data_IF_885174771920
#
_entry.id   IF_885174771920
#
_cell.length_a   1.000
_cell.length_b   1.000
_cell.length_c   1.000
_cell.angle_alpha   90.00
_cell.angle_beta   90.00
_cell.angle_gamma   90.00
#
_symmetry.space_group_name_H-M   'P 1'
#
loop_
_entity.id
_entity.type
_entity.pdbx_description
1 polymer ?
#
# COMPACT_ATOMS: atom_id res chain seq x y z
N UNK A 1 -25.60 -12.48 0.11
CA UNK A 1 -24.41 -13.21 -0.03
C UNK A 1 -23.70 -13.06 -1.30
N UNK A 2 -22.39 -12.80 -0.14
CA UNK A 2 -20.97 -11.98 -0.89
C UNK A 2 -20.44 -13.35 -2.30
N UNK A 3 -20.73 -12.80 -2.66
CA UNK A 3 -20.14 -13.57 -4.15
C UNK A 3 -18.13 -13.31 -4.14
N UNK A 4 -17.64 -14.20 -3.81
CA UNK A 4 -15.73 -14.12 -3.85
C UNK A 4 -15.98 -13.90 -5.22
N UNK A 5 -14.93 -13.01 -5.65
CA UNK A 5 -14.50 -12.05 -6.51
C UNK A 5 -13.65 -13.55 -7.18
N UNK A 6 -13.60 -13.54 -8.41
CA UNK A 6 -13.27 -14.52 -9.55
C UNK A 6 -11.58 -14.67 -8.93
N UNK A 7 -10.95 -16.39 -9.14
CA UNK A 7 -9.43 -16.58 -8.62
C UNK A 7 -8.41 -15.22 -9.81
N UNK A 8 -7.97 -14.70 -8.66
CA UNK A 8 -7.02 -14.32 -9.82
C UNK A 8 -6.08 -15.14 -11.01
N UNK A 9 -6.04 -14.94 -12.24
CA UNK A 9 -5.16 -15.62 -12.95
C UNK A 9 -3.24 -15.08 -12.56
N UNK A 10 -2.72 -15.29 -11.79
CA UNK A 10 -1.79 -15.51 -11.25
C UNK A 10 -0.50 -15.54 -12.70
N UNK A 11 -1.42 -16.71 -13.56
CA UNK A 11 -0.67 -17.47 -14.58
C UNK A 11 0.18 -16.17 -15.58
N UNK A 12 -1.28 -15.08 -16.20
CA UNK A 12 -0.84 -14.01 -16.92
C UNK A 12 0.36 -13.03 -16.37
N UNK A 13 -0.11 -12.56 -15.20
CA UNK A 13 1.24 -12.13 -14.26
C UNK A 13 2.51 -12.43 -14.40
N UNK A 14 2.72 -13.79 -14.00
CA UNK A 14 3.93 -14.93 -13.72
C UNK A 14 4.60 -14.87 -15.43
N UNK A 15 3.46 -14.53 -16.41
CA UNK A 15 4.27 -14.93 -17.31
C UNK A 15 4.97 -13.42 -18.71
N UNK A 16 3.72 -11.96 -17.71
CA UNK A 16 4.66 -10.68 -18.34
C UNK A 16 5.33 -10.34 -17.39
N UNK A 17 5.65 -10.53 -16.27
CA UNK A 17 6.51 -10.07 -15.42
C UNK A 17 7.22 -11.24 -14.73
N UNK A 18 7.60 -12.51 -15.04
CA UNK A 18 8.47 -13.30 -14.55
C UNK A 18 8.06 -14.18 -13.19
N UNK A 19 7.02 -13.91 -12.39
CA UNK A 19 6.40 -13.53 -11.29
C UNK A 19 4.93 -13.40 -10.42
N UNK A 20 4.32 -14.12 -9.56
CA UNK A 20 3.22 -13.20 -9.31
C UNK A 20 3.20 -12.42 -8.39
N UNK A 21 2.24 -11.69 -8.37
CA UNK A 21 1.93 -10.57 -7.30
C UNK A 21 2.09 -11.11 -5.53
N UNK A 22 2.53 -10.28 -4.27
CA UNK A 22 2.55 -10.89 -3.20
C UNK A 22 1.45 -12.00 -2.94
N UNK A 23 2.00 -12.36 -1.56
CA UNK A 23 0.43 -13.13 -1.45
C UNK A 23 -0.72 -12.48 -1.01
N UNK A 24 -0.08 -11.59 0.24
CA UNK A 24 -1.28 -10.20 0.48
C UNK A 24 -1.93 -9.56 -0.14
N UNK A 25 -1.41 -9.11 -1.37
CA UNK A 25 -2.18 -8.65 -2.28
C UNK A 25 -3.32 -10.00 -2.86
N UNK A 26 -3.05 -10.61 -3.11
CA UNK A 26 -4.24 -11.79 -3.95
C UNK A 26 -5.26 -11.79 -2.48
N UNK A 27 -4.38 -11.96 -1.49
CA UNK A 27 -5.98 -12.00 -0.44
C UNK A 27 -6.79 -10.78 -0.10
N UNK A 28 -5.86 -9.87 -0.50
CA UNK A 28 -7.03 -8.51 -0.45
C UNK A 28 -7.88 -8.33 -1.85
N UNK A 29 -7.38 -8.80 -2.88
CA UNK A 29 -8.30 -8.98 -4.35
C UNK A 29 -9.58 -9.83 -3.57
N UNK A 30 -9.07 -11.06 -3.10
CA UNK A 30 -10.06 -11.94 -3.26
C UNK A 30 -11.47 -11.18 -2.16
N UNK A 31 -10.84 -10.55 -1.08
CA UNK A 31 -11.89 -10.30 -0.11
C UNK A 31 -12.68 -8.99 -0.35
N UNK A 32 -12.04 -8.34 -2.12
CA UNK A 32 -12.82 -7.01 -2.68
C UNK A 32 -12.08 -5.92 -2.30
N UNK A 33 -10.88 -6.10 -1.74
CA UNK A 33 -10.51 -5.04 -0.99
C UNK A 33 -10.00 -3.53 -2.00
N UNK A 34 -9.60 -4.29 -3.61
CA UNK A 34 -9.68 -3.46 -4.87
C UNK A 34 -10.45 -3.23 -5.46
N UNK A 35 -11.81 -3.60 -5.21
CA UNK A 35 -13.06 -3.08 -6.20
C UNK A 35 -13.53 -2.00 -5.11
N UNK A 36 -14.35 -0.99 -5.70
CA UNK A 36 -14.31 0.78 -5.22
C UNK A 36 -16.40 0.05 -5.06
N UNK A 37 -16.51 -0.57 -5.71
CA UNK A 37 -18.28 -1.05 -4.82
C UNK A 37 -18.38 -2.18 -4.15
N UNK A 38 -16.92 -2.68 -3.74
CA UNK A 38 -17.10 -3.57 -2.75
C UNK A 38 -16.88 -3.15 -1.14
N UNK A 39 -17.89 -3.61 0.01
CA UNK A 39 -17.84 -3.21 1.13
C UNK A 39 -16.71 -3.18 2.17
N UNK A 40 -15.97 -3.95 1.55
CA UNK A 40 -14.50 -3.94 2.23
C UNK A 40 -14.02 -3.17 1.30
N UNK A 41 -13.93 -2.38 0.38
CA UNK A 41 -13.16 -1.73 -0.29
C UNK A 41 -11.81 -0.63 0.15
N UNK A 42 -10.77 -1.02 0.21
CA UNK A 42 -9.68 0.05 1.22
C UNK A 42 -9.76 0.94 0.31
N UNK A 43 -10.08 2.23 0.79
CA UNK A 43 -9.67 3.23 0.19
C UNK A 43 -8.61 4.02 0.81
N UNK A 44 -7.51 4.21 0.34
CA UNK A 44 -6.33 4.70 0.58
C UNK A 44 -6.09 6.02 -0.30
N UNK A 45 -5.96 7.12 0.62
CA UNK A 45 -5.71 8.55 0.14
C UNK A 45 -4.59 8.49 -1.15
N UNK A 46 -5.46 9.27 -2.37
CA UNK A 46 -4.24 9.05 -3.59
C UNK A 46 -4.15 7.67 -4.23
N UNK A 47 -5.05 6.76 -3.94
CA UNK A 47 -4.48 5.35 -4.80
C UNK A 47 -5.99 4.54 -5.07
N UNK A 48 -5.34 4.45 -6.50
CA UNK A 48 -6.59 4.14 -7.23
C UNK A 48 -5.93 2.14 -7.48
N UNK A 49 -6.41 1.40 -6.63
CA UNK A 49 -5.89 -0.18 -7.38
C UNK A 49 -6.07 -0.46 -8.66
N UNK A 50 -5.37 -0.91 -9.25
CA UNK A 50 -4.95 -1.61 -10.75
C UNK A 50 -5.58 -2.96 -10.73
N UNK A 51 -6.33 -2.94 -11.42
CA UNK A 51 -7.37 -4.99 -12.14
C UNK A 51 -6.09 -5.51 -12.62
N UNK A 52 -6.19 -6.86 -12.55
CA UNK A 52 -5.57 -8.03 -13.42
C UNK A 52 -4.96 -7.64 -14.58
N UNK A 53 -6.02 -6.74 -15.42
CA UNK A 53 -5.85 -7.01 -16.85
C UNK A 53 -5.23 -5.17 -16.72
N UNK A 54 -5.68 -4.70 -16.14
CA UNK A 54 -4.67 -3.04 -16.34
C UNK A 54 -3.05 -3.69 -16.17
N UNK A 55 -2.54 -4.65 -14.94
CA UNK A 55 -1.76 -4.54 -14.69
C UNK A 55 -0.70 -5.28 -15.86
N UNK A 56 -1.44 -6.40 -16.09
CA UNK A 56 -0.61 -7.25 -18.02
C UNK A 56 -0.89 -5.96 -18.55
N UNK A 57 -1.88 -5.41 -19.22
CA UNK A 57 -1.66 -4.34 -19.91
C UNK A 57 -0.43 -3.23 -20.14
N UNK A 58 -0.53 -3.05 -18.58
CA UNK A 58 0.57 -1.71 -18.75
C UNK A 58 1.88 -1.85 -19.79
N UNK A 59 2.47 -0.64 -19.89
CA UNK A 59 3.41 -0.77 -20.40
C UNK A 59 4.41 0.45 -20.22
N UNK A 60 5.14 0.31 -19.39
CA UNK A 60 6.84 1.33 -19.38
C UNK A 60 7.42 1.65 -20.44
N UNK A 61 7.94 3.43 -20.98
CA UNK A 61 8.86 3.63 -21.41
C UNK A 61 9.52 2.78 -21.79
N UNK A 62 10.27 2.25 -22.35
CA UNK A 62 11.40 1.54 -22.86
C UNK A 62 12.66 2.28 -21.80
N UNK A 63 12.91 3.51 -21.48
CA UNK A 63 14.18 3.89 -20.76
C UNK A 63 13.85 3.95 -19.56
N UNK A 64 12.43 3.15 -19.18
CA UNK A 64 11.99 2.83 -17.49
C UNK A 64 12.89 1.62 -17.34
N UNK A 65 13.21 1.52 -15.28
CA UNK A 65 13.92 0.64 -15.31
C UNK A 65 13.08 -0.66 -15.16
N UNK A 66 13.58 -1.93 -15.76
CA UNK A 66 13.01 -3.23 -16.45
C UNK A 66 12.42 -4.31 -14.96
N UNK A 67 12.69 -3.51 -13.88
CA UNK A 67 12.06 -4.90 -12.76
C UNK A 67 10.78 -4.00 -11.97
N UNK A 68 10.22 -2.91 -12.85
CA UNK A 68 9.13 -2.29 -12.06
C UNK A 68 7.72 -3.43 -12.58
N UNK A 69 6.73 -3.44 -11.64
CA UNK A 69 5.48 -4.11 -11.64
C UNK A 69 4.37 -3.46 -10.90
N UNK A 70 3.47 -2.24 -11.46
CA UNK A 70 2.45 -1.43 -11.26
C UNK A 70 1.55 -2.24 -11.06
N UNK A 71 1.02 -1.87 -9.43
CA UNK A 71 -0.08 -2.58 -8.76
C UNK A 71 -1.10 -1.52 -8.28
N UNK A 72 -0.77 0.02 -8.27
CA UNK A 72 -2.19 1.06 -8.18
C UNK A 72 -1.66 2.55 -9.00
N UNK A 73 -2.22 3.13 -9.17
CA UNK A 73 -2.27 4.39 -9.57
C UNK A 73 -2.78 5.71 -8.94
N UNK A 74 -2.51 7.08 -8.75
CA UNK A 74 -2.55 8.13 -8.23
C UNK A 74 -3.87 8.81 -8.90
N UNK A 75 -4.06 10.11 -8.59
CA UNK A 75 -5.16 10.89 -9.32
C UNK A 75 -4.69 11.29 -10.54
N UNK A 76 -3.18 11.54 -10.35
CA UNK A 76 -1.68 12.82 -11.50
C UNK A 76 -1.30 11.61 -12.04
N UNK A 77 -1.75 9.87 -12.19
CA UNK A 77 -1.40 9.10 -13.77
C UNK A 77 -0.31 8.51 -13.11
N UNK A 78 0.60 8.59 -11.62
CA UNK A 78 1.81 8.53 -10.87
C UNK A 78 1.49 7.19 -10.15
N UNK A 79 2.47 6.06 -10.67
CA UNK A 79 2.42 4.77 -10.33
C UNK A 79 3.38 4.07 -8.71
N UNK A 80 2.36 3.35 -8.62
CA UNK A 80 2.44 2.72 -6.97
C UNK A 80 2.91 1.15 -7.58
N UNK A 81 4.21 0.89 -7.76
CA UNK A 81 5.16 0.27 -8.19
C UNK A 81 5.84 -0.81 -7.47
N UNK A 82 5.94 -2.56 -7.70
CA UNK A 82 6.82 -3.26 -6.44
C UNK A 82 8.39 -3.60 -7.73
N UNK A 83 9.22 -3.45 -7.00
CA UNK A 83 10.60 -3.92 -7.40
C UNK A 83 11.45 -4.76 -6.84
N UNK A 84 12.68 -5.42 -7.27
CA UNK A 84 13.63 -5.79 -6.54
C UNK A 84 14.93 -5.30 -6.02
N UNK A 85 14.90 -4.25 -6.32
CA UNK A 85 16.40 -3.24 -5.87
C UNK A 85 15.80 -3.15 -4.71
N UNK A 86 15.09 -3.19 -3.68
CA UNK A 86 15.46 -2.91 -2.51
C UNK A 86 14.62 -3.57 -1.87
N UNK A 87 13.82 -4.71 -2.12
CA UNK A 87 13.23 -5.57 -1.17
C UNK A 87 14.24 -5.80 -0.06
N UNK A 88 13.49 -5.74 1.08
CA UNK A 88 13.74 -6.45 2.12
C UNK A 88 13.14 -8.04 2.42
N UNK A 89 13.81 -9.01 2.86
CA UNK A 89 13.36 -10.43 3.32
C UNK A 89 13.44 -10.48 4.39
N UNK A 90 12.85 -9.52 5.43
CA UNK A 90 12.86 -9.82 6.58
C UNK A 90 11.65 -10.64 7.01
N UNK A 91 12.06 -11.99 7.38
CA UNK A 91 10.95 -13.29 8.22
C UNK A 91 9.93 -12.28 8.83
N UNK A 92 10.29 -11.61 9.87
CA UNK A 92 8.95 -10.77 10.46
C UNK A 92 8.04 -10.35 9.59
N UNK A 93 8.42 -9.68 8.69
CA UNK A 93 7.92 -8.54 7.64
C UNK A 93 6.74 -8.94 6.47
N UNK A 94 7.23 -10.55 6.19
CA UNK A 94 6.96 -11.11 4.85
C UNK A 94 7.09 -12.84 5.01
N UNK A 95 6.51 -13.33 5.66
CA UNK A 95 7.03 -15.16 5.85
C UNK A 95 6.64 -15.86 4.67
N UNK A 96 7.53 -15.56 3.66
CA UNK A 96 7.70 -16.54 2.16
C UNK A 96 7.57 -16.16 0.60
N UNK A 97 6.91 -14.71 0.92
CA UNK A 97 6.99 -13.76 -0.31
C UNK A 97 9.08 -13.70 -0.65
N UNK A 98 8.86 -13.39 -2.36
CA UNK A 98 10.27 -13.18 -2.46
C UNK A 98 9.86 -11.46 -2.16
N UNK A 99 11.59 -10.63 -1.72
CA UNK A 99 11.52 -9.58 -1.50
C UNK A 99 11.44 -8.45 -2.48
N UNK A 100 9.90 -7.88 -2.52
CA UNK A 100 10.08 -6.34 -3.19
C UNK A 100 9.24 -5.47 -2.53
N UNK A 101 10.49 -4.67 -2.75
CA UNK A 101 10.22 -3.26 -2.33
C UNK A 101 8.77 -2.86 -2.99
N UNK A 102 7.69 -2.05 -2.30
CA UNK A 102 6.96 -1.09 -2.75
C UNK A 102 7.64 0.38 -3.03
N UNK A 103 7.50 1.00 -4.03
CA UNK A 103 7.93 2.02 -4.64
C UNK A 103 6.72 3.45 -5.09
N UNK A 104 7.62 4.40 -4.96
CA UNK A 104 6.55 5.22 -5.84
C UNK A 104 7.08 6.17 -6.58
N UNK A 105 6.51 6.16 -8.26
CA UNK A 105 7.01 6.61 -9.18
C UNK A 105 5.95 7.20 -9.67
N UNK A 106 6.63 8.87 -9.82
CA UNK A 106 5.93 10.22 -9.88
C UNK A 106 5.94 9.99 -11.74
N UNK A 107 5.14 9.96 -12.29
CA UNK A 107 4.65 10.34 -14.04
C UNK A 107 5.88 11.53 -14.60
N UNK A 108 5.06 12.31 -13.67
CA UNK A 108 6.41 13.63 -14.73
C UNK A 108 7.77 14.34 -13.92
N UNK A 109 8.52 12.91 -12.97
CA UNK A 109 9.76 13.27 -12.84
C UNK A 109 10.38 11.91 -13.17
N UNK A 110 11.49 11.64 -12.99
CA UNK A 110 12.55 10.74 -13.36
C UNK A 110 13.36 10.15 -12.46
N UNK A 111 12.63 10.49 -10.70
CA UNK A 111 12.93 10.62 -9.80
C UNK A 111 11.66 9.41 -8.79
N UNK A 112 12.09 8.52 -8.45
CA UNK A 112 11.14 7.54 -7.60
C UNK A 112 11.70 7.42 -6.38
N UNK A 113 10.66 6.90 -5.53
CA UNK A 113 10.96 6.71 -3.96
C UNK A 113 10.49 5.47 -3.22
N UNK A 114 11.64 4.96 -2.47
CA UNK A 114 11.47 3.55 -1.82
C UNK A 114 10.75 3.82 -0.56
N UNK A 115 9.26 3.22 -0.57
CA UNK A 115 8.14 3.54 0.28
C UNK A 115 8.13 2.53 1.10
N UNK A 116 8.01 1.49 1.42
CA UNK A 116 7.56 -0.02 2.04
C UNK A 116 8.87 -1.03 1.65
N UNK A 117 9.17 -1.95 2.71
CA UNK A 117 10.26 -2.92 2.24
C UNK A 117 9.56 -4.35 1.42
N UNK A 118 8.07 -4.33 1.73
CA UNK A 118 7.16 -5.25 0.92
C UNK A 118 6.14 -4.76 1.28
N UNK A 119 5.02 -5.25 0.57
CA UNK A 119 3.64 -5.24 0.05
C UNK A 119 2.94 -5.03 1.67
N UNK A 120 3.22 -5.88 2.67
CA UNK A 120 2.89 -6.21 3.80
C UNK A 120 2.66 -4.93 4.64
N UNK A 121 4.05 -4.36 4.79
CA UNK A 121 4.73 -2.95 5.45
C UNK A 121 4.35 -1.62 4.18
N UNK A 122 3.65 -1.95 3.08
CA UNK A 122 3.01 -1.21 2.62
C UNK A 122 1.50 -0.87 3.00
N UNK A 123 1.16 -2.25 3.04
CA UNK A 123 -0.72 -1.84 3.69
C UNK A 123 -0.61 -1.25 5.28
N UNK A 124 0.21 -1.49 5.91
CA UNK A 124 0.82 -0.92 7.37
C UNK A 124 0.83 0.39 7.39
N UNK A 125 2.02 0.68 6.26
CA UNK A 125 2.16 2.06 6.37
C UNK A 125 0.71 2.88 5.96
N UNK A 126 0.40 2.66 4.94
CA UNK A 126 -0.92 3.06 4.60
C UNK A 126 -1.83 3.56 5.22
N UNK A 127 -2.48 1.94 5.87
CA UNK A 127 -3.73 2.64 6.95
C UNK A 127 -2.83 2.97 8.10
N UNK A 128 -1.86 3.11 8.51
CA UNK A 128 -1.28 3.91 9.73
C UNK A 128 -1.37 5.88 9.42
N UNK A 129 -1.11 6.09 7.78
CA UNK A 129 -1.24 7.39 7.56
C UNK A 129 -2.27 7.82 7.21
N UNK A 130 -3.18 6.68 7.18
CA UNK A 130 -4.64 7.43 6.83
C UNK A 130 -5.26 7.87 8.77
N UNK A 131 -4.81 7.18 9.68
CA UNK A 131 -5.09 7.27 11.01
C UNK A 131 -4.09 7.85 11.23
N UNK A 132 -3.48 8.71 10.79
CA UNK A 132 -2.68 10.11 10.96
C UNK A 132 -3.15 11.38 10.28
N UNK A 133 -3.67 11.25 8.80
CA UNK A 133 -3.99 12.26 8.50
C UNK A 133 -5.41 11.43 7.47
N UNK A 134 -6.36 11.05 8.09
CA UNK A 134 -7.71 10.83 7.10
C UNK A 134 -8.48 11.81 5.96
N UNK A 135 -8.12 11.63 4.44
CA UNK A 135 -8.73 12.55 4.18
C UNK A 135 -10.19 11.94 3.13
N UNK A 136 -10.45 10.74 4.31
CA UNK A 136 -12.03 10.49 4.39
C UNK A 136 -13.00 11.58 5.13
N UNK A 137 -12.09 12.41 6.10
CA UNK A 137 -13.38 13.76 6.45
C UNK A 137 -13.27 14.31 5.63
N UNK A 138 -13.04 14.43 3.76
CA UNK A 138 -13.78 15.63 2.83
C UNK A 138 -15.11 15.02 2.30
N UNK A 139 -15.46 13.79 2.96
CA UNK A 139 -16.64 12.64 1.93
C UNK A 139 -17.47 12.17 3.45
N UNK A 140 -16.76 12.68 4.75
CA UNK A 140 -17.76 11.45 6.01
C UNK A 140 -17.45 12.80 7.34
N UNK A 141 -18.66 12.70 8.05
CA UNK A 141 -17.96 12.83 9.40
C UNK A 141 -16.61 12.34 10.07
N UNK A 142 -16.52 13.32 11.26
CA UNK A 142 -15.16 12.26 11.73
C UNK A 142 -15.34 11.01 12.15
N UNK A 143 -16.82 11.04 13.08
CA UNK A 143 -16.66 9.26 13.34
C UNK A 143 -17.35 8.20 12.52
N UNK A 144 -18.01 9.06 11.29
CA UNK A 144 -17.82 7.95 9.85
C UNK A 144 -16.62 7.38 9.44
N UNK A 145 -15.71 8.59 9.60
CA UNK A 145 -14.44 8.35 8.78
C UNK A 145 -13.79 7.45 9.55
N UNK A 146 -13.52 7.68 10.60
CA UNK A 146 -13.07 6.45 12.11
C UNK A 146 -13.47 5.31 12.03
N UNK A 147 -14.71 5.28 11.97
CA UNK A 147 -15.78 3.54 11.65
C UNK A 147 -14.89 3.07 10.23
N UNK A 148 -14.74 4.06 9.25
CA UNK A 148 -14.77 3.12 8.45
C UNK A 148 -12.66 2.25 8.07
N UNK A 149 -11.77 3.23 9.03
CA UNK A 149 -10.82 2.96 9.27
C UNK A 149 -10.46 2.09 10.18
N UNK A 150 -11.40 1.35 11.68
CA UNK A 150 -11.64 0.34 11.98
C UNK A 150 -11.62 -0.72 11.15
N UNK A 151 -13.11 -0.72 10.30
CA UNK A 151 -13.66 -1.11 8.88
C UNK A 151 -11.76 -1.85 8.88
N UNK A 152 -11.23 -0.73 8.16
CA UNK A 152 -10.00 -1.41 7.69
C UNK A 152 -8.96 -2.01 8.01
N UNK A 153 -8.79 -1.19 9.37
CA UNK A 153 -7.70 -2.38 10.14
C UNK A 153 -8.35 -3.93 10.74
N UNK A 154 -9.64 -3.71 11.05
CA UNK A 154 -10.00 -5.35 11.17
C UNK A 154 -10.33 -6.05 10.00
N UNK A 155 -10.03 -5.70 8.79
CA UNK A 155 -9.83 -5.93 7.68
C UNK A 155 -8.44 -6.94 7.29
N UNK A 156 -7.69 -6.15 7.48
CA UNK A 156 -5.96 -6.27 6.99
C UNK A 156 -5.05 -6.54 8.36
N UNK A 157 -5.33 -6.58 9.22
CA UNK A 157 -5.23 -7.21 10.79
C UNK A 157 -4.87 -8.53 10.53
N UNK A 158 -5.50 -9.41 10.28
CA UNK A 158 -5.30 -10.71 10.29
C UNK A 158 -4.76 -10.90 9.47
N UNK A 159 -4.34 -10.74 8.60
CA UNK A 159 -3.81 -11.01 6.98
C UNK A 159 -1.74 -10.68 7.34
N UNK A 160 -1.68 -9.39 8.29
CA UNK A 160 -0.39 -8.96 8.64
C UNK A 160 0.43 -10.04 9.73
N UNK A 161 1.75 -9.45 9.66
CA UNK A 161 2.34 -10.10 10.39
C UNK A 161 1.83 -9.57 12.08
N UNK A 162 1.89 -10.32 13.37
CA UNK A 162 1.34 -9.94 14.35
C UNK A 162 1.77 -8.49 14.95
N UNK A 163 2.73 -8.05 14.62
CA UNK A 163 4.05 -6.94 15.57
C UNK A 163 2.83 -5.96 14.60
N UNK A 164 2.85 -6.00 13.13
CA UNK A 164 2.19 -4.92 12.64
C UNK A 164 0.73 -4.91 12.76
N UNK A 165 -0.08 -5.90 13.25
CA UNK A 165 -1.62 -6.33 13.25
C UNK A 165 -1.58 -5.55 14.69
N UNK A 166 -0.72 -5.65 15.86
CA UNK A 166 -0.91 -5.14 16.78
C UNK A 166 -0.66 -3.92 17.33
N UNK A 167 -0.06 -3.12 16.33
CA UNK A 167 -0.01 -1.53 16.25
C UNK A 167 -0.91 -1.52 15.33
N UNK A 168 -1.46 -1.80 14.54
CA UNK A 168 -2.57 -1.14 13.65
C UNK A 168 -4.15 -1.03 14.82
N UNK A 169 -4.41 -2.18 15.90
CA UNK A 169 -5.31 -2.44 16.99
C UNK A 169 -5.40 -1.60 17.93
N UNK A 170 -3.89 -1.09 18.30
CA UNK A 170 -3.60 -0.10 19.67
C UNK A 170 -3.69 1.45 19.21
N UNK A 171 -3.63 1.63 17.11
CA UNK A 171 -3.77 2.91 17.17
C UNK A 171 -5.26 3.15 16.45
N UNK A 172 -5.74 2.02 16.27
CA UNK A 172 -7.34 1.93 15.74
C UNK A 172 -8.48 2.15 17.51
N UNK A 173 -7.64 1.99 17.98
CA UNK A 173 -8.15 2.23 19.90
C UNK A 173 -8.27 3.35 20.40
N UNK A 174 -7.00 4.14 20.04
CA UNK A 174 -7.36 5.70 20.78
C UNK A 174 -8.21 6.80 20.33
N UNK A 175 -8.37 7.44 21.10
CA UNK A 175 -9.17 8.50 20.93
C UNK A 175 -9.31 9.79 19.71
N UNK A 176 -10.40 9.79 18.57
CA UNK A 176 -10.05 10.32 18.08
C UNK A 176 -9.80 11.93 18.02
N UNK A 177 -8.91 12.91 17.44
CA UNK A 177 -8.21 14.21 18.20
C UNK A 177 -8.48 14.95 16.84
N UNK A 178 -8.65 16.18 17.16
CA UNK A 178 -8.84 17.08 15.58
C UNK A 178 -6.91 17.51 15.57
N UNK A 179 -6.68 17.44 14.55
CA UNK A 179 -5.17 17.56 14.08
C UNK A 179 -5.15 19.19 13.55
N UNK A 180 -3.58 18.92 12.91
CA UNK A 180 -3.34 20.21 12.13
C UNK A 180 -4.02 20.74 11.13
N UNK A 181 -4.70 21.70 10.55
CA UNK A 181 -5.42 22.29 9.61
C UNK A 181 -6.91 21.51 8.95
N UNK A 182 -7.37 20.94 10.32
CA UNK A 182 -8.91 20.40 10.12
C UNK A 182 -9.06 18.94 10.34
N UNK A 183 -7.83 18.51 10.11
CA UNK A 183 -7.67 17.34 9.67
C UNK A 183 -8.24 16.05 11.18
N UNK A 184 -8.72 15.30 10.96
CA UNK A 184 -8.85 13.98 12.12
C UNK A 184 -8.20 13.07 11.96
N UNK A 185 -8.03 12.12 13.31
CA UNK A 185 -6.97 11.27 13.54
C UNK A 185 -6.60 10.64 14.59
N UNK A 186 -6.39 9.56 14.87
CA UNK A 186 -5.82 8.94 16.23
C UNK A 186 -4.72 9.03 16.76
N UNK A 187 -3.73 9.62 15.76
CA UNK A 187 -2.59 9.99 15.80
C UNK A 187 -2.12 11.32 15.20
N UNK A 188 -0.92 11.92 15.04
CA UNK A 188 -0.41 13.01 14.71
C UNK A 188 0.80 12.25 13.63
N UNK A 189 1.17 13.42 12.57
CA UNK A 189 2.00 13.00 11.47
C UNK A 189 3.60 12.48 11.80
N UNK A 190 3.94 12.83 13.20
CA UNK A 190 5.10 12.47 13.32
C UNK A 190 5.32 11.95 14.19
N UNK A 191 4.24 11.22 15.00
CA UNK A 191 3.61 9.70 15.56
C UNK A 191 3.74 9.10 14.59
N UNK A 192 3.36 9.51 13.51
CA UNK A 192 2.87 8.04 12.71
C UNK A 192 4.35 7.78 12.21
N UNK A 193 5.28 8.78 11.73
CA UNK A 193 6.47 8.75 11.25
C UNK A 193 7.73 8.45 11.90
N UNK A 194 7.51 8.20 13.37
CA UNK A 194 7.96 7.68 14.59
C UNK A 194 7.76 6.15 14.86
N UNK A 195 6.74 5.78 14.53
CA UNK A 195 6.13 4.43 14.26
C UNK A 195 6.64 4.03 13.54
N UNK A 196 6.58 4.50 11.82
CA UNK A 196 7.31 3.97 10.94
C UNK A 196 8.46 3.72 10.47
N UNK A 197 9.40 4.32 11.57
CA UNK A 197 10.66 4.85 11.43
C UNK A 197 11.17 3.97 12.00
N UNK A 198 10.59 3.33 13.44
CA UNK A 198 11.01 2.43 14.26
C UNK A 198 10.80 0.85 13.35
N UNK A 199 9.37 1.17 13.12
CA UNK A 199 8.90 -0.67 12.40
C UNK A 199 10.04 -0.99 11.37
N UNK A 200 10.58 0.17 10.84
CA UNK A 200 11.64 0.09 9.40
C UNK A 200 12.88 -0.02 9.92
N UNK A 201 13.42 0.39 10.75
CA UNK A 201 14.24 0.63 11.02
C UNK A 201 15.66 -0.31 10.68
N UNK A 202 15.39 -1.59 10.55
CA UNK A 202 16.33 -2.41 9.66
C UNK A 202 16.64 -2.25 8.45
N UNK A 203 15.55 -1.61 7.72
CA UNK A 203 15.87 -1.15 6.20
C UNK A 203 16.28 0.29 6.00
N UNK A 204 17.38 0.10 5.01
CA UNK A 204 18.11 1.57 5.03
C UNK A 204 18.06 2.04 3.96
N UNK A 205 17.00 2.11 3.34
CA UNK A 205 16.46 2.42 1.83
C UNK A 205 15.13 2.85 1.63
N UNK A 206 14.95 3.52 3.54
CA UNK A 206 13.51 3.96 3.51
C UNK A 206 13.69 5.58 3.07
N UNK A 207 12.43 6.05 2.46
CA UNK A 207 12.33 7.02 1.42
C UNK A 207 13.13 7.07 0.45
N UNK A 208 14.08 6.62 0.16
CA UNK A 208 15.60 6.24 -0.86
C UNK A 208 15.02 6.71 -2.20
N UNK A 209 15.45 8.03 -2.79
CA UNK A 209 15.52 7.98 -3.89
C UNK A 209 16.44 7.43 -4.99
N UNK A 210 15.76 7.19 -6.30
CA UNK A 210 16.46 6.34 -7.41
C UNK A 210 15.97 6.63 -8.84
N UNK A 211 16.80 6.68 -9.87
CA UNK A 211 16.11 6.79 -11.33
C UNK A 211 15.38 5.86 -11.81
N UNK A 212 14.28 6.13 -11.88
CA UNK A 212 12.89 5.01 -12.66
C UNK A 212 12.57 5.02 -14.33
N UNK A 213 13.23 6.43 -14.91
CA UNK A 213 13.64 6.92 -16.32
C UNK A 213 15.03 7.02 -16.34
N UNK A 214 15.63 6.16 -17.23
CA UNK A 214 16.69 5.64 -17.08
C UNK A 214 17.42 6.90 -18.99
N UNK A 215 17.68 7.86 -18.09
CA UNK A 215 17.69 9.58 -19.34
C UNK A 215 18.45 8.78 -20.50
N UNK A 216 18.31 9.62 -21.75
CA UNK A 216 18.18 9.24 -23.24
C UNK A 216 19.61 9.53 -22.94
#
# INVERSE_FOLDING_TARGET
MEQALPPVDQGALAARYARPLPALWASLQQLGCFDPHHQRHLQLSDLRWLDVPQIVAWRFPADSVDDLLPFAVTGLEDLWCLTHRFGHGSADLDPGGPPRAVVFCPHEDEVAFAYAPNFSAFIFRAVLEEYACTCLTEYHSPGRSLAILGDYAATVAPLLPSSLADILRDVGERPLQELEHGYFGTLNADEAQAVIAQVFADWPDFDREFEHVLGN
#
